data_IF_464954818187
#
_entry.id   IF_464954818187
#
_cell.length_a   1.000
_cell.length_b   1.000
_cell.length_c   1.000
_cell.angle_alpha   90.00
_cell.angle_beta   90.00
_cell.angle_gamma   90.00
#
_symmetry.space_group_name_H-M   'P 1'
#
loop_
_entity.id
_entity.type
_entity.pdbx_description
1 polymer ?
#
# COMPACT_ATOMS: atom_id res chain seq x y z
N UNK A 1 -2.55 -9.65 -7.20
CA UNK A 1 -1.55 -10.65 -7.05
C UNK A 1 -0.87 -10.87 -8.32
N UNK A 2 -1.61 -11.97 -8.97
CA UNK A 2 -0.99 -12.67 -9.56
C UNK A 2 -0.50 -12.04 -11.02
N UNK A 3 -1.08 -10.51 -11.64
CA UNK A 3 -1.00 -9.47 -12.51
C UNK A 3 0.43 -9.10 -12.15
N UNK A 4 0.59 -8.60 -10.66
CA UNK A 4 1.59 -7.94 -10.71
C UNK A 4 2.76 -9.19 -10.18
N UNK A 5 2.79 -10.14 -10.21
CA UNK A 5 3.71 -11.09 -10.02
C UNK A 5 4.19 -11.39 -11.84
N UNK A 6 3.55 -11.89 -12.89
CA UNK A 6 3.68 -11.74 -14.17
C UNK A 6 4.39 -10.54 -14.86
N UNK A 7 3.68 -9.43 -14.42
CA UNK A 7 4.16 -8.48 -15.23
C UNK A 7 5.66 -7.82 -14.30
N UNK A 8 5.76 -8.34 -13.34
CA UNK A 8 6.58 -7.17 -12.06
C UNK A 8 6.31 -5.81 -11.95
N UNK A 9 4.81 -5.73 -12.13
CA UNK A 9 4.24 -4.29 -11.70
C UNK A 9 4.25 -4.42 -9.99
N UNK A 10 4.27 -2.86 -8.99
CA UNK A 10 3.95 -2.69 -8.67
C UNK A 10 2.76 -2.38 -8.01
N UNK A 11 2.14 -3.69 -6.92
CA UNK A 11 0.64 -2.85 -6.59
C UNK A 11 0.59 -2.03 -4.87
N UNK A 12 -0.36 -1.27 -5.00
CA UNK A 12 -0.45 -0.60 -4.12
C UNK A 12 -1.84 -0.83 -3.57
N UNK A 13 -2.34 -1.43 -2.21
CA UNK A 13 -3.42 -1.97 -1.90
C UNK A 13 -4.19 -0.81 -0.95
N UNK A 14 -4.75 -0.02 -0.94
CA UNK A 14 -5.49 0.95 -0.56
C UNK A 14 -6.26 0.49 0.48
N UNK A 15 -6.54 1.12 2.11
CA UNK A 15 -7.20 0.16 2.94
C UNK A 15 -7.19 -0.53 3.11
N UNK A 16 -6.41 -1.31 3.08
CA UNK A 16 -6.23 -3.06 3.22
C UNK A 16 -6.63 -3.29 4.55
N UNK A 17 -7.15 -2.92 5.41
CA UNK A 17 -7.76 -3.37 6.95
C UNK A 17 -9.00 -2.95 6.72
N UNK A 18 -9.66 -3.11 5.71
CA UNK A 18 -11.32 -3.21 5.24
C UNK A 18 -11.70 -4.23 4.59
N UNK A 19 -10.44 -5.34 4.47
CA UNK A 19 -11.06 -6.46 4.02
C UNK A 19 -11.12 -7.59 5.73
N UNK A 20 -11.88 -8.66 5.70
CA UNK A 20 -12.46 -9.59 6.61
C UNK A 20 -10.89 -10.58 6.91
N UNK A 21 -11.01 -10.53 7.99
CA UNK A 21 -9.63 -11.22 8.28
C UNK A 21 -9.62 -12.35 8.29
N UNK A 22 -10.40 -13.28 7.74
CA UNK A 22 -10.45 -14.56 6.90
C UNK A 22 -9.97 -14.61 5.89
N UNK A 23 -9.76 -13.38 4.95
CA UNK A 23 -9.58 -13.37 3.64
C UNK A 23 -8.17 -12.59 3.76
N UNK A 24 -7.79 -11.57 4.88
CA UNK A 24 -6.66 -11.02 5.09
C UNK A 24 -5.29 -12.65 5.03
N UNK A 25 -5.63 -13.81 6.10
CA UNK A 25 -5.02 -14.57 6.31
C UNK A 25 -4.68 -15.71 5.23
N UNK A 26 -5.38 -15.82 4.15
CA UNK A 26 -5.45 -16.16 2.68
C UNK A 26 -4.11 -15.54 2.04
N UNK A 27 -4.56 -13.94 2.00
CA UNK A 27 -3.34 -13.49 1.07
C UNK A 27 -1.81 -13.70 2.00
N UNK A 28 -2.09 -13.47 3.45
CA UNK A 28 -0.74 -13.41 3.78
C UNK A 28 0.21 -14.89 3.15
N UNK A 29 -0.45 -15.89 3.13
CA UNK A 29 -0.09 -17.08 2.89
C UNK A 29 0.36 -16.87 1.05
N UNK A 30 -0.12 -16.32 0.31
CA UNK A 30 -0.05 -15.70 -0.92
C UNK A 30 1.15 -15.20 -0.93
N UNK A 31 1.31 -13.87 -0.07
CA UNK A 31 2.33 -12.70 -0.37
C UNK A 31 3.42 -13.73 0.66
N UNK A 32 3.61 -13.97 1.30
CA UNK A 32 4.75 -14.97 1.77
C UNK A 32 4.98 -16.13 1.12
N UNK A 33 4.57 -16.98 0.19
CA UNK A 33 5.34 -17.43 -1.03
C UNK A 33 5.57 -16.87 -1.98
N UNK A 34 4.97 -15.48 -2.37
CA UNK A 34 6.26 -15.20 -3.24
C UNK A 34 7.47 -14.13 -2.99
N UNK A 35 7.39 -13.80 -1.29
CA UNK A 35 8.37 -13.51 -0.93
C UNK A 35 9.13 -14.30 -0.50
N UNK A 36 9.14 -15.66 -0.35
CA UNK A 36 10.29 -16.94 0.16
C UNK A 36 10.96 -17.43 -1.49
N UNK A 37 10.02 -17.01 -3.05
CA UNK A 37 10.66 -17.70 -3.93
C UNK A 37 11.34 -16.30 -4.49
N UNK A 38 11.03 -14.80 -4.06
CA UNK A 38 12.00 -13.55 -4.64
C UNK A 38 13.31 -14.26 -3.80
N UNK A 39 13.16 -14.56 -2.02
CA UNK A 39 14.26 -14.76 -1.26
C UNK A 39 15.42 -15.82 -2.63
N UNK A 40 14.35 -16.95 -2.19
CA UNK A 40 15.46 -18.04 -2.70
C UNK A 40 15.64 -17.45 -4.47
N UNK A 41 15.43 -16.82 -4.93
CA UNK A 41 16.17 -16.28 -6.28
C UNK A 41 15.62 -17.14 -7.41
N UNK A 42 14.11 -17.97 -6.82
CA UNK A 42 13.47 -18.59 -7.99
C UNK A 42 13.38 -17.86 -9.32
N UNK A 43 13.36 -18.19 -10.39
CA UNK A 43 12.53 -18.04 -11.51
C UNK A 43 10.97 -18.38 -11.91
N UNK A 44 10.50 -19.35 -11.45
CA UNK A 44 9.90 -19.96 -11.80
C UNK A 44 9.45 -20.56 -10.24
N UNK A 45 8.23 -20.07 -10.07
CA UNK A 45 7.43 -21.47 -8.40
C UNK A 45 6.36 -21.58 -8.37
N UNK A 46 5.41 -22.62 -7.97
CA UNK A 46 4.07 -22.71 -7.50
C UNK A 46 3.16 -21.90 -7.02
N UNK A 47 2.51 -21.29 -7.41
CA UNK A 47 1.46 -19.79 -6.57
C UNK A 47 0.05 -20.52 -6.83
N UNK A 48 -0.46 -20.59 -5.98
CA UNK A 48 -1.99 -21.69 -6.33
C UNK A 48 -2.20 -22.89 -6.81
N UNK A 49 -1.37 -23.58 -7.30
CA UNK A 49 -1.00 -25.08 -7.96
C UNK A 49 -0.95 -24.77 -9.09
N UNK A 50 -0.35 -23.17 -9.44
CA UNK A 50 -0.41 -23.17 -10.85
C UNK A 50 0.99 -23.30 -10.94
N UNK A 51 2.12 -23.37 -11.76
CA UNK A 51 3.51 -22.84 -12.03
C UNK A 51 3.35 -21.70 -13.08
N UNK A 52 3.87 -20.38 -12.15
CA UNK A 52 3.88 -18.92 -12.39
C UNK A 52 5.47 -18.34 -12.92
N UNK A 53 5.82 -17.87 -13.94
CA UNK A 53 6.95 -17.05 -14.02
C UNK A 53 7.05 -16.08 -12.95
N UNK A 54 7.99 -15.52 -11.62
CA UNK A 54 8.60 -14.84 -11.29
C UNK A 54 9.09 -13.77 -11.37
N UNK A 55 8.49 -12.49 -11.79
CA UNK A 55 9.36 -11.26 -12.23
C UNK A 55 9.85 -10.64 -10.76
N UNK A 56 11.33 -10.40 -10.56
CA UNK A 56 11.71 -9.95 -9.32
C UNK A 56 11.58 -8.40 -9.07
N UNK A 57 11.12 -7.64 -10.11
CA UNK A 57 10.84 -6.47 -9.86
C UNK A 57 9.25 -6.25 -9.39
N UNK A 58 8.18 -7.17 -9.15
CA UNK A 58 7.20 -7.54 -8.28
C UNK A 58 7.38 -6.53 -6.66
N UNK A 59 6.44 -5.64 -6.41
CA UNK A 59 6.21 -4.41 -5.13
C UNK A 59 5.03 -4.51 -4.99
N UNK A 60 4.71 -5.09 -3.12
CA UNK A 60 3.41 -5.08 -2.77
C UNK A 60 3.39 -4.05 -1.93
N UNK A 61 2.40 -3.09 -1.75
CA UNK A 61 2.40 -1.87 -1.10
C UNK A 61 0.98 -1.93 -0.41
N UNK A 62 0.40 -2.14 1.06
CA UNK A 62 -0.56 -1.61 1.73
C UNK A 62 -0.72 -0.49 2.89
N UNK A 63 -1.87 -0.19 2.22
CA UNK A 63 -2.30 1.23 3.31
C UNK A 63 -3.38 0.85 4.25
N UNK A 64 -2.77 1.35 5.73
CA UNK A 64 -3.79 1.24 6.74
C UNK A 64 -4.50 2.31 7.56
N UNK A 65 -5.50 2.16 7.59
CA UNK A 65 -5.98 3.39 8.66
C UNK A 65 -6.31 3.02 9.86
N UNK A 66 -5.42 2.96 10.48
CA UNK A 66 -6.10 2.42 12.30
C UNK A 66 -6.77 3.51 12.89
N UNK A 67 -7.48 3.53 14.06
CA UNK A 67 -8.47 3.64 14.66
C UNK A 67 -9.91 4.57 14.30
N UNK A 68 -10.11 4.18 12.48
CA UNK A 68 -11.57 4.12 12.07
C UNK A 68 -12.48 2.96 12.62
N UNK A 69 -13.86 2.88 12.62
CA UNK A 69 -14.87 2.48 12.89
C UNK A 69 -14.97 1.61 11.34
N UNK A 70 -15.18 0.59 11.94
CA UNK A 70 -15.31 -0.54 10.47
C UNK A 70 -13.62 -1.13 10.33
N UNK A 71 -12.83 -0.86 10.97
CA UNK A 71 -11.38 -1.07 10.13
C UNK A 71 -10.92 -2.52 11.32
N UNK A 72 -10.35 -3.02 10.78
CA UNK A 72 -9.65 -4.71 11.58
C UNK A 72 -8.05 -4.59 11.77
N UNK A 73 -7.30 -4.90 12.58
CA UNK A 73 -6.27 -4.83 13.17
C UNK A 73 -5.77 -6.01 11.91
N UNK A 74 -4.73 -5.84 11.58
CA UNK A 74 -3.55 -6.68 10.32
C UNK A 74 -3.35 -8.23 11.99
N UNK A 75 -3.24 -9.19 10.67
CA UNK A 75 -3.12 -10.20 11.83
C UNK A 75 -1.37 -10.19 12.04
N UNK A 76 -0.61 -10.37 13.16
CA UNK A 76 0.47 -10.40 12.89
C UNK A 76 1.30 -11.44 11.74
N UNK A 77 0.81 -12.44 11.45
CA UNK A 77 1.62 -13.59 10.58
C UNK A 77 1.47 -12.03 9.31
N UNK A 78 0.63 -11.15 8.84
CA UNK A 78 0.72 -10.07 7.71
C UNK A 78 1.58 -9.18 8.35
N UNK A 79 1.42 -8.94 9.15
CA UNK A 79 2.38 -7.77 9.37
C UNK A 79 3.98 -7.77 9.92
N UNK A 80 4.04 -8.80 9.91
CA UNK A 80 5.53 -9.43 10.03
C UNK A 80 6.09 -9.69 8.34
N UNK A 81 5.11 -9.93 7.63
CA UNK A 81 5.93 -10.16 5.67
C UNK A 81 5.87 -8.14 5.16
N UNK A 82 5.32 -7.46 5.96
CA UNK A 82 5.37 -6.09 5.28
C UNK A 82 6.78 -4.82 6.63
N UNK A 83 7.08 -4.04 5.90
CA UNK A 83 7.69 -2.90 6.58
C UNK A 83 6.94 -1.76 6.81
N UNK A 84 6.58 -1.48 8.53
CA UNK A 84 5.67 -0.30 8.81
C UNK A 84 6.46 0.45 8.22
N UNK A 85 5.74 1.56 8.07
CA UNK A 85 5.68 3.03 8.06
C UNK A 85 4.52 3.72 8.07
N UNK A 86 4.65 5.07 9.87
CA UNK A 86 3.90 5.71 9.80
C UNK A 86 3.91 7.28 9.40
N UNK A 87 2.48 7.21 8.65
CA UNK A 87 2.18 8.46 8.23
C UNK A 87 1.42 9.35 9.30
N UNK A 88 2.04 10.38 9.91
CA UNK A 88 1.73 10.84 10.97
C UNK A 88 1.08 12.52 11.11
N UNK A 89 1.56 13.05 9.99
CA UNK A 89 0.88 14.20 10.14
C UNK A 89 1.35 15.03 8.41
N UNK A 90 0.10 15.23 8.07
CA UNK A 90 0.03 15.64 6.61
C UNK A 90 0.84 17.09 6.59
N UNK A 91 1.53 17.20 5.70
CA UNK A 91 1.96 18.96 5.88
C UNK A 91 0.72 19.48 4.93
N UNK A 92 -0.49 20.19 5.11
CA UNK A 92 -1.31 21.08 5.14
C UNK A 92 -1.07 22.50 4.13
N UNK A 93 -0.46 22.58 4.47
CA UNK A 93 -0.08 24.44 4.23
C UNK A 93 0.50 23.70 2.44
N UNK A 94 1.46 22.76 2.56
CA UNK A 94 2.20 22.30 1.49
C UNK A 94 0.72 22.21 0.31
N UNK A 95 0.45 21.33 0.95
CA UNK A 95 -0.95 20.61 0.60
C UNK A 95 -2.42 21.69 -0.23
N UNK A 96 -2.55 22.39 0.50
CA UNK A 96 -3.62 23.40 -0.23
C UNK A 96 -2.83 24.46 -0.78
N UNK A 97 -1.11 24.76 -0.70
CA UNK A 97 -0.79 25.27 -1.37
C UNK A 97 -1.38 24.66 -3.29
N UNK A 98 -0.70 23.71 -3.23
CA UNK A 98 -0.57 22.71 -4.86
C UNK A 98 -2.15 23.05 -4.74
N UNK A 99 -2.94 22.93 -3.99
CA UNK A 99 -4.37 22.64 -4.81
C UNK A 99 -5.05 24.28 -4.95
N UNK A 100 -4.81 25.08 -4.37
CA UNK A 100 -4.75 26.92 -4.99
C UNK A 100 -4.04 27.08 -6.19
N UNK A 101 -2.64 26.39 -6.55
CA UNK A 101 -1.90 26.42 -7.83
C UNK A 101 -2.67 25.76 -8.69
N UNK A 102 -3.21 24.55 -8.56
CA UNK A 102 -3.73 23.87 -9.48
C UNK A 102 -5.14 24.74 -10.00
N UNK A 103 -5.86 25.14 -9.43
CA UNK A 103 -7.03 25.89 -9.49
C UNK A 103 -6.88 27.55 -10.48
N UNK A 104 -5.31 27.85 -10.17
CA UNK A 104 -5.10 29.21 -10.84
C UNK A 104 -4.97 30.54 -10.26
N UNK A 105 -5.19 30.32 -8.75
CA UNK A 105 -4.67 31.30 -7.86
C UNK A 105 -3.19 31.75 -8.08
N UNK A 106 -2.85 32.77 -8.45
CA UNK A 106 -1.24 33.72 -8.29
C UNK A 106 -0.63 33.18 -6.93
N UNK A 107 -1.58 34.10 -6.08
CA UNK A 107 -1.32 33.70 -4.48
C UNK A 107 -1.68 33.15 -3.32
N UNK A 108 -1.59 31.78 -3.90
CA UNK A 108 -1.77 30.55 -3.66
C UNK A 108 -1.08 30.48 -2.23
N UNK A 109 0.22 30.69 -2.34
CA UNK A 109 1.05 30.38 -1.10
C UNK A 109 0.38 31.22 0.50
N UNK A 110 -0.15 32.50 0.12
CA UNK A 110 -0.77 33.38 1.42
C UNK A 110 -2.15 33.50 1.96
N UNK A 111 -2.98 32.55 0.48
CA UNK A 111 -4.13 31.77 1.05
C UNK A 111 -4.35 30.81 0.82
N UNK A 112 -3.36 29.91 0.87
CA UNK A 112 -3.46 28.52 1.51
C UNK A 112 -3.02 28.21 2.80
N UNK A 113 -2.24 29.18 3.41
CA UNK A 113 -1.86 29.72 4.80
C UNK A 113 -3.00 30.11 5.06
N UNK A 114 -4.05 31.12 5.11
CA UNK A 114 -5.31 31.93 5.69
C UNK A 114 -6.13 30.67 5.98
N UNK A 115 -6.65 30.05 4.73
CA UNK A 115 -7.20 28.57 4.78
C UNK A 115 -7.20 27.70 5.99
N UNK A 116 -5.86 27.59 6.48
CA UNK A 116 -5.87 26.61 7.27
C UNK A 116 -5.36 27.27 9.17
N UNK A 117 -5.28 28.09 8.59
CA UNK A 117 -5.28 29.30 10.21
C UNK A 117 -6.96 29.65 10.58
N UNK A 118 -7.44 29.34 9.64
CA UNK A 118 -9.29 29.86 9.97
C UNK A 118 -9.71 28.48 10.56
#
# INVERSE_FOLDING_TARGET
FLFCIFQGAWGCFDEFNRISVEVLSVIAVQVKSIQDAIREKKTRFLFMGEDIRLNRTVGLFITMNPGYAGRTELPENLKALFRPCAMVVPDFDLISEIMMVAEGFTDARLLARKFITL
#
